data_IF_841972404891
#
_entry.id   IF_841972404891
#
_cell.length_a   1.000
_cell.length_b   1.000
_cell.length_c   1.000
_cell.angle_alpha   90.00
_cell.angle_beta   90.00
_cell.angle_gamma   90.00
#
_symmetry.space_group_name_H-M   'P 1'
#
loop_
_entity.id
_entity.type
_entity.pdbx_description
1 polymer ?
#
# COMPACT_ATOMS: atom_id res chain seq x y z
N UNK A 1 11.83 -16.65 12.28
CA UNK A 1 10.83 -16.90 11.70
C UNK A 1 10.16 -17.29 10.44
N UNK A 2 9.20 -17.35 9.63
CA UNK A 2 8.78 -18.14 8.49
C UNK A 2 9.29 -16.73 7.55
N UNK A 3 9.72 -16.68 6.49
CA UNK A 3 10.07 -15.84 5.46
C UNK A 3 8.49 -14.99 5.24
N UNK A 4 7.35 -15.89 5.19
CA UNK A 4 6.24 -15.02 5.01
C UNK A 4 5.50 -14.37 6.26
N UNK A 5 5.80 -14.40 7.25
CA UNK A 5 5.77 -13.84 8.15
C UNK A 5 6.26 -12.58 8.68
N UNK A 6 7.86 -12.60 8.07
CA UNK A 6 8.42 -11.45 8.24
C UNK A 6 7.80 -10.17 7.28
N UNK A 7 6.89 -10.55 5.79
CA UNK A 7 6.87 -9.99 4.91
C UNK A 7 5.97 -9.34 5.40
N UNK A 8 5.10 -9.85 6.15
CA UNK A 8 3.37 -9.55 6.89
C UNK A 8 4.09 -8.79 7.82
N UNK A 9 4.82 -8.66 8.74
CA UNK A 9 5.23 -7.47 9.46
C UNK A 9 5.80 -6.24 9.18
N UNK A 10 6.73 -6.11 7.73
CA UNK A 10 7.35 -5.62 6.92
C UNK A 10 5.69 -4.57 5.90
N UNK A 11 5.33 -5.23 5.63
CA UNK A 11 4.13 -4.94 4.94
C UNK A 11 2.99 -4.34 5.97
N UNK A 12 2.73 -4.61 7.20
CA UNK A 12 2.08 -3.85 8.34
C UNK A 12 2.47 -2.56 9.03
N UNK A 13 4.00 -2.96 9.12
CA UNK A 13 4.83 -1.67 9.16
C UNK A 13 4.36 -0.48 8.77
N UNK A 14 4.42 -0.63 6.84
CA UNK A 14 4.30 0.51 6.12
C UNK A 14 3.02 1.06 6.38
N UNK A 15 1.55 0.01 6.34
CA UNK A 15 0.74 0.55 6.67
C UNK A 15 0.38 1.29 7.32
N UNK A 16 0.82 0.81 8.75
CA UNK A 16 0.64 1.73 10.56
C UNK A 16 1.50 3.35 10.05
N UNK A 17 2.75 3.15 8.98
CA UNK A 17 3.18 4.49 8.80
C UNK A 17 2.50 5.44 7.68
N UNK A 18 2.03 4.64 6.90
CA UNK A 18 1.83 6.07 6.13
C UNK A 18 -0.63 5.78 6.68
N UNK A 19 -0.67 5.31 7.65
CA UNK A 19 -1.97 5.49 8.08
C UNK A 19 -1.72 7.26 8.91
N UNK A 20 -0.65 7.69 9.63
CA UNK A 20 -0.39 8.26 10.31
C UNK A 20 -0.12 9.26 9.07
N UNK A 21 -0.08 9.43 8.11
CA UNK A 21 0.04 10.25 6.92
C UNK A 21 -0.83 10.71 6.48
N UNK A 22 -1.25 11.80 6.77
CA UNK A 22 -3.03 12.43 6.00
C UNK A 22 -2.75 12.50 4.70
N UNK A 23 -3.89 11.79 3.74
CA UNK A 23 -3.14 11.88 2.47
C UNK A 23 -2.39 10.50 1.91
N UNK A 24 -1.53 9.50 2.34
CA UNK A 24 -0.69 9.09 1.85
C UNK A 24 -1.35 7.72 1.36
N UNK A 25 -3.23 7.32 1.25
CA UNK A 25 -3.58 6.56 0.37
C UNK A 25 -4.48 7.18 -0.42
N UNK A 26 -3.98 8.69 -1.06
CA UNK A 26 -5.11 9.51 -1.89
C UNK A 26 -4.56 9.26 -2.99
N UNK A 27 -5.37 9.77 -4.21
CA UNK A 27 -4.90 9.54 -5.82
C UNK A 27 -3.54 10.41 -5.55
N UNK A 28 -3.66 11.58 -5.34
CA UNK A 28 -2.72 12.63 -5.54
C UNK A 28 -1.14 12.21 -5.15
N UNK A 29 -1.31 11.71 -3.49
CA UNK A 29 -0.02 11.59 -2.73
C UNK A 29 0.60 10.55 -3.40
N UNK A 30 -0.21 8.86 -3.70
CA UNK A 30 0.13 7.79 -4.07
C UNK A 30 -0.58 7.08 -5.76
N UNK A 31 0.20 8.28 -6.92
CA UNK A 31 -0.54 7.62 -8.13
C UNK A 31 -0.07 6.22 -8.28
N UNK A 32 0.36 5.52 -8.44
CA UNK A 32 1.12 4.33 -8.08
C UNK A 32 0.02 3.21 -7.12
N UNK A 33 -0.62 3.72 -5.93
CA UNK A 33 -1.59 3.05 -5.57
C UNK A 33 -3.08 2.85 -6.29
N UNK A 34 -2.85 4.55 -6.96
CA UNK A 34 -4.19 4.31 -7.76
C UNK A 34 -4.00 3.21 -9.53
N UNK A 35 -2.71 3.65 -9.65
CA UNK A 35 -2.70 2.16 -10.86
C UNK A 35 -2.79 1.19 -11.05
N UNK A 36 -2.48 0.49 -9.30
CA UNK A 36 -2.63 -0.72 -8.99
C UNK A 36 -4.05 -0.79 -8.35
N UNK A 37 -4.92 -0.13 -8.03
CA UNK A 37 -6.27 -0.11 -7.31
C UNK A 37 -7.14 -0.30 -8.71
N UNK A 38 -6.90 0.06 -10.04
CA UNK A 38 -7.97 0.27 -10.62
C UNK A 38 -8.62 -0.97 -11.78
N UNK A 39 -7.52 -1.95 -11.20
CA UNK A 39 -8.07 -3.23 -11.69
C UNK A 39 -8.42 -4.31 -10.56
N UNK A 40 -8.09 -3.87 -9.51
CA UNK A 40 -9.29 -4.26 -7.88
C UNK A 40 -10.33 -4.24 -8.72
N UNK A 41 -11.33 -5.63 -8.13
CA UNK A 41 -12.98 -5.88 -8.49
C UNK A 41 -13.72 -4.82 -7.13
N UNK A 42 -13.14 -3.91 -6.29
CA UNK A 42 -13.87 -3.29 -5.92
C UNK A 42 -13.49 -1.48 -5.89
N UNK A 43 -12.64 -1.11 -7.31
CA UNK A 43 -12.54 -0.39 -7.48
C UNK A 43 -14.00 0.12 -8.04
N UNK A 44 -13.81 1.59 -7.77
CA UNK A 44 -15.67 2.54 -8.01
C UNK A 44 -14.91 3.19 -8.31
N UNK A 45 -13.82 3.99 -9.06
CA UNK A 45 -13.43 5.40 -9.77
C UNK A 45 -12.81 6.22 -8.85
N UNK A 46 -12.74 7.39 -9.22
CA UNK A 46 -11.86 8.55 -8.46
C UNK A 46 -12.12 8.28 -7.02
N UNK A 47 -13.51 8.51 -7.02
CA UNK A 47 -13.88 8.58 -5.29
C UNK A 47 -13.50 7.48 -4.48
N UNK A 48 -13.01 6.61 -4.70
CA UNK A 48 -12.28 5.11 -4.44
C UNK A 48 -11.75 4.98 -2.88
N UNK A 49 -12.02 5.13 -1.89
CA UNK A 49 -11.32 4.34 -0.61
C UNK A 49 -10.89 3.40 -0.38
N UNK A 50 -8.65 3.86 -0.46
CA UNK A 50 -7.76 2.72 -0.73
C UNK A 50 -7.87 1.42 0.63
N UNK A 51 -8.45 2.25 1.77
CA UNK A 51 -8.23 2.04 3.24
C UNK A 51 -9.17 0.50 3.11
N UNK A 52 -10.43 0.27 2.63
CA UNK A 52 -11.27 -0.87 2.26
C UNK A 52 -10.43 -1.88 0.97
N UNK A 53 -9.45 -1.55 0.49
CA UNK A 53 -8.54 -2.28 -0.25
C UNK A 53 -7.34 -3.16 0.54
N UNK A 54 -7.24 -2.49 2.13
CA UNK A 54 -6.25 -3.45 3.16
C UNK A 54 -5.72 -4.86 2.74
N UNK A 55 -7.11 -5.60 2.50
CA UNK A 55 -6.70 -7.32 2.61
C UNK A 55 -6.61 -7.92 1.36
N UNK A 56 -6.51 -6.63 -0.20
CA UNK A 56 -6.42 -6.83 -1.05
C UNK A 56 -5.39 -7.65 -1.78
N UNK A 57 -4.96 -7.76 -2.72
CA UNK A 57 -3.78 -8.23 -2.95
C UNK A 57 -3.22 -6.52 -3.84
N UNK A 58 -3.75 -6.02 -4.49
CA UNK A 58 -3.03 -4.43 -5.20
C UNK A 58 -2.60 -3.74 -4.21
N UNK A 59 -3.31 -3.68 -2.73
CA UNK A 59 -3.04 -2.74 -1.61
C UNK A 59 -2.11 -3.37 -1.21
N UNK A 60 -1.80 -4.78 -0.78
CA UNK A 60 -0.65 -5.59 -0.30
C UNK A 60 0.92 -5.69 -1.18
N UNK A 61 0.81 -5.37 -2.15
CA UNK A 61 1.31 -5.17 -3.17
C UNK A 61 2.03 -3.57 -3.39
N UNK A 62 1.31 -2.83 -2.98
CA UNK A 62 1.62 -1.64 -3.27
C UNK A 62 2.24 -1.32 -1.98
N UNK A 63 1.79 -1.81 -0.54
CA UNK A 63 2.63 -1.74 0.56
C UNK A 63 3.83 -2.40 0.65
N UNK A 64 3.76 -3.46 -0.30
CA UNK A 64 5.42 -4.07 -0.62
C UNK A 64 6.43 -3.39 -1.13
N UNK A 65 5.99 -2.55 -2.20
CA UNK A 65 6.52 -2.11 -3.22
C UNK A 65 7.09 -0.63 -2.42
N UNK A 66 6.22 0.25 -1.46
CA UNK A 66 6.71 1.14 -0.60
C UNK A 66 8.04 0.80 0.41
N UNK A 67 7.92 0.03 1.07
CA UNK A 67 8.71 -0.93 1.81
C UNK A 67 10.10 -1.07 1.61
N UNK A 68 10.05 -1.74 0.03
CA UNK A 68 11.44 -1.77 -0.79
C UNK A 68 11.66 -0.52 -1.53
N UNK A 69 11.04 0.71 -1.61
CA UNK A 69 11.25 1.97 -2.09
C UNK A 69 12.11 2.41 -0.55
N UNK A 70 11.50 2.26 0.90
CA UNK A 70 12.14 2.44 1.90
C UNK A 70 13.30 2.21 2.24
N UNK A 71 13.60 0.64 2.07
CA UNK A 71 15.09 0.43 2.63
C UNK A 71 15.77 0.27 1.57
N UNK A 72 15.39 0.90 0.33
CA UNK A 72 16.47 1.30 -0.80
C UNK A 72 17.06 2.92 -1.03
N UNK A 73 16.05 3.53 -0.26
CA UNK A 73 16.44 5.28 -0.30
C UNK A 73 17.27 5.35 0.71
N UNK A 74 17.72 4.67 1.65
CA UNK A 74 18.64 4.68 2.87
C UNK A 74 20.18 4.66 2.35
N UNK A 75 20.43 4.98 1.00
CA UNK A 75 21.61 5.25 0.57
C UNK A 75 22.25 6.50 0.34
#
# INVERSE_FOLDING_TARGET
MSVRQDTLDQVEEVYQRNQRCIGSFSKKESPELYNMCKHCEIYMGDDHDYSECRDQQCFINWLALEYLDWINGYH
#
